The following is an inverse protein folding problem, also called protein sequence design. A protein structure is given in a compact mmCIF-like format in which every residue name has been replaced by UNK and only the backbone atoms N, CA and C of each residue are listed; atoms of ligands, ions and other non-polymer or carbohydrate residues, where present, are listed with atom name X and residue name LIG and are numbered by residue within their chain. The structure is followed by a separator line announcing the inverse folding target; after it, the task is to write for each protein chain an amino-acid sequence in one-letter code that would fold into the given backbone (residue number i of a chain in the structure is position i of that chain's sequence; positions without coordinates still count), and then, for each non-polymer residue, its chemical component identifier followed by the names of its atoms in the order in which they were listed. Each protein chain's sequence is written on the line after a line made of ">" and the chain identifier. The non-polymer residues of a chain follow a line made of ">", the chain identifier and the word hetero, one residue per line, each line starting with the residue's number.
data_IF_860792675821
#
_entry.id   IF_860792675821
#
_cell.length_a   1.000
_cell.length_b   1.000
_cell.length_c   1.000
_cell.angle_alpha   90.00
_cell.angle_beta   90.00
_cell.angle_gamma   90.00
#
_symmetry.space_group_name_H-M   'P 1'
#
loop_
_entity.id
_entity.type
_entity.pdbx_description
1 polymer ?
#
# COMPACT_ATOMS: atom_id res chain seq x y z
N UNK A 1 -49.81 6.74 -51.98
CA UNK A 1 -48.83 6.27 -50.62
C UNK A 1 -47.87 6.32 -50.17
N UNK A 2 -47.80 5.95 -49.17
CA UNK A 2 -47.40 6.52 -47.45
C UNK A 2 -45.50 6.58 -48.11
N UNK A 3 -44.95 7.73 -47.56
CA UNK A 3 -43.42 7.26 -47.24
C UNK A 3 -43.22 8.93 -46.29
N UNK A 4 -43.42 9.10 -44.82
CA UNK A 4 -42.56 9.05 -43.94
C UNK A 4 -41.23 9.90 -43.66
N UNK A 5 -41.22 11.04 -43.36
CA UNK A 5 -40.50 11.58 -42.17
C UNK A 5 -38.90 11.02 -42.19
N UNK A 6 -37.26 12.29 -42.05
CA UNK A 6 -37.07 11.95 -41.30
C UNK A 6 -36.16 13.00 -41.34
N UNK A 7 -36.49 13.99 -40.46
CA UNK A 7 -35.89 15.53 -40.46
C UNK A 7 -35.17 14.72 -39.41
N UNK A 8 -33.62 14.73 -39.28
CA UNK A 8 -32.77 14.57 -38.42
C UNK A 8 -32.22 16.07 -38.05
N UNK A 9 -32.62 16.50 -36.59
CA UNK A 9 -32.24 17.30 -35.27
C UNK A 9 -30.93 16.77 -35.13
N UNK A 10 -29.48 17.69 -35.37
CA UNK A 10 -28.39 17.61 -34.30
C UNK A 10 -28.48 18.60 -32.94
N UNK A 11 -28.96 17.50 -32.18
CA UNK A 11 -28.62 18.24 -30.61
C UNK A 11 -27.61 17.93 -30.04
N UNK A 12 -26.60 19.28 -30.51
CA UNK A 12 -24.91 19.62 -30.12
C UNK A 12 -25.21 19.22 -28.65
N UNK A 13 -24.88 17.78 -27.74
CA UNK A 13 -24.78 17.78 -26.47
C UNK A 13 -23.37 18.05 -26.00
N UNK A 14 -22.81 19.22 -25.61
CA UNK A 14 -21.93 19.50 -24.46
C UNK A 14 -21.43 18.70 -23.43
N UNK A 15 -20.04 18.36 -24.51
CA UNK A 15 -19.56 16.99 -23.18
C UNK A 15 -19.04 18.34 -22.49
N UNK A 16 -19.68 18.12 -21.24
CA UNK A 16 -18.86 18.47 -20.10
C UNK A 16 -17.57 17.71 -19.68
N UNK A 17 -16.14 17.79 -19.96
CA UNK A 17 -15.04 17.32 -19.23
C UNK A 17 -15.05 17.79 -18.11
N UNK A 18 -15.14 16.99 -17.41
CA UNK A 18 -14.70 16.82 -16.14
C UNK A 18 -13.35 16.54 -16.10
N UNK A 19 -12.53 17.31 -15.62
CA UNK A 19 -11.59 16.98 -15.49
C UNK A 19 -11.23 16.69 -13.78
N UNK A 20 -11.38 15.47 -14.14
CA UNK A 20 -11.15 14.82 -12.88
C UNK A 20 -9.71 15.10 -12.42
N UNK A 21 -9.71 15.89 -11.49
CA UNK A 21 -8.10 16.57 -10.46
C UNK A 21 -7.94 15.25 -10.06
N UNK A 22 -7.09 14.69 -10.82
CA UNK A 22 -5.86 13.71 -10.18
C UNK A 22 -5.61 13.78 -8.77
N UNK A 23 -6.02 13.46 -7.78
CA UNK A 23 -5.99 13.91 -6.13
C UNK A 23 -4.02 13.76 -6.06
N UNK A 24 -3.74 14.55 -5.85
CA UNK A 24 -2.40 15.13 -5.65
C UNK A 24 -2.36 14.88 -4.33
N UNK A 25 -1.73 13.23 -4.28
CA UNK A 25 -1.32 12.92 -2.79
C UNK A 25 -0.16 13.49 -2.60
N UNK A 26 -0.39 14.01 -1.03
CA UNK A 26 0.19 14.68 -0.69
C UNK A 26 1.66 13.94 -0.51
N UNK A 27 2.51 14.19 -0.85
CA UNK A 27 4.50 13.70 -1.09
C UNK A 27 5.10 14.68 0.55
N UNK A 28 4.71 14.44 1.07
CA UNK A 28 5.38 14.95 2.04
C UNK A 28 6.37 13.81 2.94
N UNK A 29 5.85 12.85 2.86
CA UNK A 29 6.80 11.67 3.28
C UNK A 29 6.49 10.61 2.27
N UNK A 30 7.81 10.41 1.74
CA UNK A 30 7.62 9.61 0.21
C UNK A 30 7.87 8.05 0.66
N UNK A 31 6.56 7.04 0.22
CA UNK A 31 6.55 5.47 0.65
C UNK A 31 6.48 5.45 -0.44
N UNK A 32 7.25 3.48 -0.75
CA UNK A 32 7.65 2.92 -1.54
C UNK A 32 6.04 2.64 -2.81
N UNK A 33 6.19 2.68 -3.98
CA UNK A 33 4.75 2.49 -4.69
C UNK A 33 4.71 0.72 -3.95
N UNK A 34 3.16 0.63 -5.02
CA UNK A 34 3.59 -0.49 -5.17
C UNK A 34 4.08 -1.35 -5.66
N UNK A 35 4.24 -0.76 -6.86
CA UNK A 35 5.59 -1.12 -7.49
C UNK A 35 6.55 -1.84 -7.09
N UNK A 36 7.18 -0.80 -6.56
CA UNK A 36 8.82 -0.95 -5.17
C UNK A 36 8.25 -2.23 -4.31
N UNK A 37 7.14 -2.17 -3.28
CA UNK A 37 6.71 -3.09 -2.39
C UNK A 37 6.48 -4.76 -3.33
N UNK A 38 5.95 -4.29 -4.40
CA UNK A 38 5.70 -6.27 -5.49
C UNK A 38 7.35 -6.68 -5.62
N UNK A 39 8.11 -5.44 -5.78
CA UNK A 39 9.36 -5.83 -6.67
C UNK A 39 10.36 -6.52 -5.38
N UNK A 40 10.21 -6.07 -4.00
CA UNK A 40 10.75 -6.28 -2.84
C UNK A 40 10.40 -7.07 -2.38
N UNK A 41 8.94 -7.78 -2.57
CA UNK A 41 8.37 -8.90 -2.06
C UNK A 41 8.59 -10.64 -3.21
N UNK A 42 9.15 -10.10 -4.18
CA UNK A 42 10.07 -10.92 -4.94
C UNK A 42 11.13 -11.34 -4.93
N UNK A 43 12.43 -11.05 -3.93
CA UNK A 43 13.23 -10.75 -3.61
C UNK A 43 13.66 -11.90 -2.93
N UNK A 44 14.29 -13.05 -2.91
CA UNK A 44 14.46 -14.03 -2.04
C UNK A 44 15.91 -13.87 -1.40
N UNK A 45 16.44 -12.27 -0.83
CA UNK A 45 17.86 -12.59 -0.78
C UNK A 45 17.67 -11.28 0.29
N UNK A 46 17.79 -11.62 1.77
CA UNK A 46 17.94 -10.14 2.40
C UNK A 46 18.52 -9.36 2.30
N UNK A 47 20.32 -9.71 1.99
CA UNK A 47 21.20 -8.41 1.65
C UNK A 47 20.52 -7.84 0.65
N UNK A 48 19.84 -7.89 -0.81
CA UNK A 48 19.38 -7.34 -1.57
C UNK A 48 18.59 -6.27 -1.19
N UNK A 49 17.29 -6.87 -0.36
CA UNK A 49 16.30 -5.95 -0.20
C UNK A 49 17.09 -4.46 1.19
N UNK A 50 17.97 -5.03 2.05
CA UNK A 50 18.82 -4.24 2.74
C UNK A 50 19.67 -2.92 1.93
N UNK A 51 20.24 -3.80 0.64
CA UNK A 51 20.80 -2.13 -0.05
C UNK A 51 19.56 -0.91 -0.79
N UNK A 52 18.52 -1.55 -1.44
CA UNK A 52 17.48 -0.67 -1.59
C UNK A 52 16.61 -0.12 -0.67
N UNK A 53 16.56 -0.51 0.60
CA UNK A 53 15.49 0.09 1.58
C UNK A 53 16.95 0.99 2.17
N UNK A 54 17.87 0.41 2.19
CA UNK A 54 19.02 1.72 2.72
C UNK A 54 18.80 3.59 2.24
N UNK A 55 18.78 3.02 0.97
CA UNK A 55 18.31 4.42 0.19
C UNK A 55 17.18 5.17 0.48
N UNK A 56 16.47 4.65 1.09
CA UNK A 56 15.08 5.15 1.49
C UNK A 56 15.35 6.00 2.84
N UNK A 57 15.81 5.60 3.92
CA UNK A 57 16.66 6.09 4.89
C UNK A 57 15.84 5.11 6.45
N UNK A 58 15.91 3.98 5.77
CA UNK A 58 15.62 3.02 6.60
C UNK A 58 16.90 2.29 7.35
N UNK A 59 17.14 1.74 8.52
CA UNK A 59 18.16 1.29 9.53
C UNK A 59 18.06 0.01 9.91
N UNK A 60 18.58 -0.64 9.76
CA UNK A 60 18.44 -2.17 9.98
C UNK A 60 18.44 -2.46 11.91
N UNK A 61 17.04 -2.71 12.21
CA UNK A 61 16.77 -2.98 13.45
C UNK A 61 17.05 -4.56 14.15
N UNK A 62 16.51 -5.46 13.73
CA UNK A 62 15.51 -6.70 13.98
C UNK A 62 15.90 -7.63 13.11
N UNK A 63 16.75 -9.14 13.46
CA UNK A 63 15.91 -10.21 12.86
C UNK A 63 15.58 -11.53 13.98
N UNK A 64 14.28 -11.74 13.43
CA UNK A 64 13.56 -12.59 14.38
C UNK A 64 13.55 -13.57 13.13
N UNK A 65 13.86 -15.18 13.95
CA UNK A 65 13.62 -16.30 13.36
C UNK A 65 12.30 -17.41 13.95
N UNK A 66 11.24 -17.31 12.96
CA UNK A 66 10.10 -18.42 13.38
C UNK A 66 10.50 -19.55 12.77
N UNK A 67 9.65 -20.66 13.20
CA UNK A 67 10.11 -22.35 12.81
C UNK A 67 9.20 -22.35 10.81
N UNK A 68 9.36 -21.24 10.08
CA UNK A 68 8.67 -21.54 8.96
C UNK A 68 9.32 -20.07 7.87
N UNK A 69 9.71 -19.11 8.88
CA UNK A 69 9.91 -17.85 8.38
C UNK A 69 11.06 -17.22 9.04
N UNK A 70 11.80 -16.33 8.38
CA UNK A 70 12.79 -15.56 8.83
C UNK A 70 12.28 -13.53 8.59
N UNK A 71 12.30 -12.92 9.27
CA UNK A 71 11.93 -12.00 9.36
C UNK A 71 13.44 -10.44 9.80
N UNK A 72 12.62 -10.04 8.68
CA UNK A 72 13.99 -8.92 9.11
C UNK A 72 13.36 -7.33 9.19
N UNK A 73 13.57 -6.13 10.21
CA UNK A 73 12.88 -5.31 10.48
C UNK A 73 13.58 -4.47 10.38
N UNK A 74 13.21 -3.07 9.98
CA UNK A 74 13.95 -1.82 9.60
C UNK A 74 13.12 -0.51 10.16
N UNK A 75 13.67 0.84 10.69
CA UNK A 75 13.10 1.67 11.03
C UNK A 75 13.79 2.72 10.46
N UNK A 76 12.64 3.69 9.96
CA UNK A 76 12.95 5.40 9.54
C UNK A 76 12.57 6.00 10.61
N UNK A 77 12.88 6.82 10.81
CA UNK A 77 12.95 8.09 11.63
C UNK A 77 13.09 9.66 11.01
N UNK A 78 11.85 10.11 10.31
CA UNK A 78 12.35 11.33 9.53
C UNK A 78 11.00 12.62 10.39
N UNK A 79 11.34 13.45 9.79
CA UNK A 79 11.11 14.68 10.51
C UNK A 79 10.19 15.07 9.13
N UNK A 80 8.91 15.82 9.24
CA UNK A 80 8.82 16.45 7.80
C UNK A 80 7.46 17.50 8.93
N UNK A 81 7.21 18.65 8.10
CA UNK A 81 6.57 19.63 8.72
C UNK A 81 6.45 19.57 10.34
N UNK A 82 7.56 19.59 10.71
CA UNK A 82 8.07 19.55 12.41
C UNK A 82 6.95 18.10 13.14
N UNK A 83 7.22 17.37 12.31
CA UNK A 83 6.02 16.17 13.07
C UNK A 83 7.28 14.69 12.87
N UNK A 84 7.66 14.57 13.59
CA UNK A 84 8.49 13.11 14.28
C UNK A 84 7.42 11.81 13.33
N UNK A 85 8.27 11.42 12.58
CA UNK A 85 7.72 9.97 12.09
C UNK A 85 8.60 8.85 12.26
N UNK A 86 7.65 7.61 12.95
CA UNK A 86 8.62 6.49 12.69
C UNK A 86 7.73 5.33 11.71
N UNK A 87 8.48 5.08 10.63
CA UNK A 87 8.24 4.34 9.74
C UNK A 87 8.70 3.10 10.23
N UNK A 88 7.90 1.81 10.36
CA UNK A 88 8.60 0.58 10.37
C UNK A 88 8.29 -0.48 9.13
N UNK A 89 9.49 -1.02 8.36
CA UNK A 89 9.11 -1.92 7.76
C UNK A 89 9.52 -3.33 7.83
N UNK A 90 9.08 -4.71 7.53
CA UNK A 90 9.33 -5.88 7.83
C UNK A 90 9.46 -6.26 6.32
N UNK A 91 10.75 -6.90 6.24
CA UNK A 91 10.95 -8.15 5.09
C UNK A 91 10.79 -9.09 5.62
N UNK A 92 9.81 -10.13 5.24
CA UNK A 92 9.39 -11.89 5.99
C UNK A 92 10.01 -12.48 4.79
N UNK A 93 10.80 -13.31 4.75
CA UNK A 93 10.93 -14.44 3.80
C UNK A 93 10.86 -15.73 4.38
N UNK A 94 9.95 -16.75 3.86
CA UNK A 94 10.13 -18.47 4.24
C UNK A 94 11.30 -18.77 3.77
N UNK A 95 11.53 -20.26 5.12
CA UNK A 95 12.71 -20.68 4.83
C UNK A 95 13.09 -21.35 3.78
N UNK A 96 12.59 -21.88 2.84
CA UNK A 96 12.52 -22.51 1.49
C UNK A 96 12.79 -21.60 0.92
N UNK A 97 12.65 -19.98 0.79
CA UNK A 97 13.06 -18.78 0.04
C UNK A 97 11.78 -18.88 -1.49
N UNK A 98 10.67 -19.48 -0.83
CA UNK A 98 9.70 -19.34 -1.92
C UNK A 98 8.68 -18.42 -2.11
N UNK A 99 8.48 -17.80 -0.59
CA UNK A 99 7.74 -16.62 -0.73
C UNK A 99 8.67 -15.47 0.08
N UNK A 100 7.83 -14.03 0.37
CA UNK A 100 8.53 -13.17 1.02
C UNK A 100 7.56 -12.23 0.95
N UNK A 101 7.13 -11.87 2.04
CA UNK A 101 6.29 -10.36 2.42
C UNK A 101 6.45 -9.47 2.75
N UNK A 102 6.57 -7.95 2.46
CA UNK A 102 6.97 -7.15 2.62
C UNK A 102 5.49 -6.31 3.69
N UNK A 103 5.45 -5.88 5.06
CA UNK A 103 5.27 -5.20 5.61
C UNK A 103 5.74 -3.94 6.43
N UNK A 104 4.90 -3.08 6.01
CA UNK A 104 5.14 -1.47 5.99
C UNK A 104 3.86 -0.79 6.94
N UNK A 105 4.19 -0.10 8.29
CA UNK A 105 3.47 0.70 8.98
C UNK A 105 4.31 1.75 9.23
N UNK A 106 3.30 3.05 9.05
CA UNK A 106 3.41 4.60 9.24
C UNK A 106 2.47 5.18 9.83
N UNK A 107 2.80 6.08 10.72
CA UNK A 107 1.70 7.13 11.19
C UNK A 107 1.85 8.64 9.87
N UNK A 108 2.40 8.70 9.24
CA UNK A 108 2.19 10.00 8.73
C UNK A 108 1.54 9.98 7.37
N UNK A 109 0.88 8.78 6.72
CA UNK A 109 -0.22 9.44 5.44
C UNK A 109 -1.17 8.01 5.45
N UNK A 110 -1.98 8.90 4.63
CA UNK A 110 -3.18 7.93 4.51
C UNK A 110 -3.11 7.18 3.50
N UNK A 111 -2.64 5.91 3.55
CA UNK A 111 -2.06 4.88 2.98
C UNK A 111 -3.46 4.54 2.19
N UNK A 112 -4.64 4.15 2.56
CA UNK A 112 -5.62 4.07 1.83
C UNK A 112 -5.85 4.88 0.10
N UNK A 113 -5.91 6.11 0.79
CA UNK A 113 -5.84 7.00 -0.60
C UNK A 113 -4.07 7.12 -1.25
N UNK A 114 -3.30 6.58 -0.93
CA UNK A 114 -2.11 6.47 -1.73
C UNK A 114 -1.95 5.82 -2.18
N UNK A 115 -2.42 4.43 -2.03
CA UNK A 115 -2.67 3.08 -2.95
C UNK A 115 -3.63 2.82 -3.40
N UNK A 116 -4.52 2.40 -2.81
CA UNK A 116 -5.75 2.29 -3.71
C UNK A 116 -5.72 2.37 -4.96
N UNK A 117 -5.45 3.96 -5.62
CA UNK A 117 -4.69 4.22 -7.08
C UNK A 117 -3.91 3.61 -7.74
N UNK A 118 -3.09 3.03 -6.73
CA UNK A 118 -1.88 1.92 -7.89
C UNK A 118 -2.56 0.65 -7.85
N UNK A 119 -3.57 0.54 -7.96
CA UNK A 119 -4.55 -0.91 -7.71
C UNK A 119 -5.59 -1.35 -8.66
N UNK A 120 -5.56 -0.39 -10.23
CA UNK A 120 -7.04 -0.83 -10.99
C UNK A 120 -6.68 -1.98 -11.20
N UNK A 121 -5.68 -2.98 -11.20
CA UNK A 121 -5.67 -4.07 -11.95
C UNK A 121 -5.87 -5.42 -10.53
N UNK A 122 -6.10 -4.97 -9.73
CA UNK A 122 -6.26 -6.00 -8.54
C UNK A 122 -7.48 -5.88 -8.06
N UNK A 123 -8.19 -7.25 -7.90
CA UNK A 123 -9.29 -7.76 -7.44
C UNK A 123 -9.67 -7.42 -6.38
N UNK A 124 -10.27 -6.95 -5.75
CA UNK A 124 -11.16 -6.76 -4.11
C UNK A 124 -11.43 -8.15 -3.82
N UNK A 125 -10.98 -8.41 -2.30
CA UNK A 125 -11.32 -9.67 -1.82
C UNK A 125 -11.64 -9.76 -0.07
N UNK A 126 -11.72 -10.79 0.69
CA UNK A 126 -11.95 -10.82 1.86
C UNK A 126 -10.12 -10.54 2.72
N UNK A 127 -10.15 -10.11 3.54
CA UNK A 127 -9.18 -9.91 4.54
C UNK A 127 -9.23 -10.68 5.36
N UNK A 128 -8.53 -12.09 5.32
CA UNK A 128 -8.37 -12.90 6.06
C UNK A 128 -6.65 -12.80 6.82
N UNK A 129 -6.10 -11.59 7.70
CA UNK A 129 -5.34 -11.11 7.83
C UNK A 129 -4.97 -10.78 9.79
N UNK A 130 -4.83 -10.60 10.91
CA UNK A 130 -4.73 -11.06 12.08
C UNK A 130 -5.43 -9.09 12.24
N UNK A 131 -4.54 -8.30 11.44
CA UNK A 131 -4.95 -6.78 11.85
C UNK A 131 -6.55 -6.74 11.38
N UNK A 132 -6.97 -7.15 10.71
CA UNK A 132 -8.36 -6.92 10.07
C UNK A 132 -9.17 -7.80 10.93
N UNK A 133 -8.96 -8.24 11.99
CA UNK A 133 -9.57 -8.75 12.78
C UNK A 133 -9.76 -7.91 14.13
N UNK A 134 -9.37 -6.68 14.06
CA UNK A 134 -9.35 -5.56 15.22
C UNK A 134 -10.70 -4.75 14.58
N UNK A 135 -11.95 -4.73 15.51
CA UNK A 135 -12.71 -3.70 15.40
C UNK A 135 -12.39 -2.05 14.97
N UNK A 136 -11.19 -1.81 15.15
CA UNK A 136 -10.82 -0.12 14.86
C UNK A 136 -10.12 0.26 13.72
N UNK A 137 -9.77 -1.39 13.05
CA UNK A 137 -9.13 -1.46 11.99
C UNK A 137 -10.13 -1.51 10.76
N UNK A 138 -10.01 -0.70 9.43
CA UNK A 138 -10.58 -1.12 8.40
C UNK A 138 -9.76 -1.59 7.65
N UNK A 139 -9.41 -2.66 6.78
CA UNK A 139 -8.54 -3.18 5.74
C UNK A 139 -9.33 -3.12 4.59
N UNK A 140 -8.93 -3.49 3.35
CA UNK A 140 -9.08 -3.53 2.26
C UNK A 140 -7.54 -4.40 1.61
N UNK A 141 -8.35 -5.50 1.10
CA UNK A 141 -7.87 -6.45 0.66
C UNK A 141 -7.88 -7.22 -0.86
N UNK A 142 -6.54 -7.05 -1.95
CA UNK A 142 -6.35 -7.12 -3.06
C UNK A 142 -5.79 -7.84 -4.08
N UNK A 143 -6.14 -9.31 -4.86
CA UNK A 143 -5.36 -9.87 -5.56
C UNK A 143 -5.02 -9.80 -6.69
N UNK A 144 -3.87 -9.84 -7.38
CA UNK A 144 -4.04 -9.98 -8.93
C UNK A 144 -3.61 -11.60 -9.21
N UNK A 145 -3.40 -12.51 -8.28
CA UNK A 145 -3.25 -14.20 -9.13
C UNK A 145 -1.65 -14.17 -8.71
N UNK A 146 -0.44 -13.01 -8.96
CA UNK A 146 0.71 -13.56 -8.34
C UNK A 146 1.34 -12.57 -6.81
N UNK A 147 0.41 -11.29 -6.27
CA UNK A 147 0.43 -10.44 -5.41
C UNK A 147 -1.11 -10.65 -4.52
N UNK A 148 -0.35 -10.58 -3.02
CA UNK A 148 -1.85 -10.17 -2.28
C UNK A 148 -1.16 -9.10 -1.26
N UNK A 149 -2.20 -7.78 -1.53
CA UNK A 149 -1.81 -6.69 -1.07
C UNK A 149 -2.91 -6.26 -0.01
N UNK A 150 -2.71 -6.26 1.03
CA UNK A 150 -3.92 -5.61 2.03
C UNK A 150 -3.17 -4.03 2.75
N UNK A 151 -4.14 -3.38 2.80
CA UNK A 151 -4.16 -1.97 2.78
C UNK A 151 -5.43 -1.76 4.07
N UNK A 152 -4.45 -1.48 5.34
CA UNK A 152 -5.27 -1.10 6.45
C UNK A 152 -5.03 -0.01 6.99
N UNK A 153 -5.92 0.79 7.53
CA UNK A 153 -6.14 2.27 8.46
C UNK A 153 -6.76 1.62 9.82
N UNK A 154 -5.97 1.60 11.08
CA UNK A 154 -5.86 1.37 12.21
C UNK A 154 -6.55 3.15 13.11
N UNK A 155 -7.89 3.45 12.68
CA UNK A 155 -8.15 4.32 13.97
C UNK A 155 -7.56 3.92 15.05
N UNK A 156 -6.37 4.20 16.13
CA UNK A 156 -5.96 4.18 17.15
C UNK A 156 -5.81 5.30 18.10
N UNK A 157 -6.64 5.73 18.95
CA UNK A 157 -6.36 7.24 19.96
C UNK A 157 -5.24 6.70 20.71
N UNK A 158 -4.16 6.81 20.50
CA UNK A 158 -2.44 6.58 21.06
C UNK A 158 -2.24 7.92 21.75
N UNK A 159 -1.70 7.57 22.79
CA UNK A 159 -1.42 8.85 23.86
C UNK A 159 0.07 8.98 23.67
N UNK A 160 0.92 8.70 22.47
CA UNK A 160 2.00 9.06 21.51
C UNK A 160 1.58 9.99 20.57
N UNK A 161 1.44 11.24 21.18
CA UNK A 161 1.15 12.43 19.68
C UNK A 161 0.87 12.03 18.20
N UNK A 162 -0.60 12.27 18.16
CA UNK A 162 -1.25 12.41 16.55
C UNK A 162 -0.59 11.69 15.95
N UNK A 163 -1.59 10.80 15.38
CA UNK A 163 -1.59 9.72 13.97
C UNK A 163 -2.28 8.70 13.81
N UNK A 164 -3.48 8.49 13.31
CA UNK A 164 -3.80 6.89 12.62
C UNK A 164 -2.54 6.38 12.13
N UNK A 165 -2.98 4.88 12.61
CA UNK A 165 -1.68 3.91 12.09
C UNK A 165 -2.27 3.29 10.67
N UNK A 166 -0.74 3.21 9.92
CA UNK A 166 -1.28 3.19 8.53
C UNK A 166 -0.77 1.47 8.52
N UNK A 167 -1.74 0.20 7.79
CA UNK A 167 -0.57 -0.82 7.66
C UNK A 167 -0.68 -1.12 5.50
N UNK A 168 0.38 -1.42 5.18
CA UNK A 168 0.48 -2.12 4.57
C UNK A 168 1.08 -3.19 3.97
N UNK A 169 0.60 -4.31 3.61
CA UNK A 169 1.25 -5.55 3.03
C UNK A 169 1.10 -6.02 2.18
N UNK A 170 2.21 -6.85 1.12
CA UNK A 170 2.06 -6.95 0.03
C UNK A 170 3.38 -8.70 0.13
N UNK A 171 2.34 -9.79 -0.24
CA UNK A 171 2.90 -10.94 -0.19
C UNK A 171 2.83 -11.79 -1.67
N UNK A 172 3.70 -12.34 -2.13
CA UNK A 172 4.39 -12.78 -3.36
C UNK A 172 3.36 -14.21 -2.92
N UNK A 173 2.57 -14.19 -4.25
CA UNK A 173 1.55 -16.14 -3.95
C UNK A 173 2.48 -17.23 -5.26
#
# INVERSE_FOLDING_TARGET
>A
MKSFCLTISLLFITLCSQAQTTPTIATKNPFPTISTLTAWASYNSQEKFNLDIRTLGFKFEEKSVETASTSYTYIRKVLVDNINYTDRIVYRIANDNSASIISLVTASTDLVSFYTPQLPGYKTGKCDNEMSKDKTTTCTCYDNGKYSIDVCDERVKLTMGDGNNYFISVAKK
#
